data_IF_688901426839
#
_entry.id   IF_688901426839
#
_cell.length_a   1.000
_cell.length_b   1.000
_cell.length_c   1.000
_cell.angle_alpha   90.00
_cell.angle_beta   90.00
_cell.angle_gamma   90.00
#
_symmetry.space_group_name_H-M   'P 1'
#
loop_
_entity.id
_entity.type
_entity.pdbx_description
1 polymer ?
#
# COMPACT_ATOMS: atom_id res chain seq x y z
N UNK A 1 15.62 3.32 -7.79
CA UNK A 1 15.54 1.87 -7.94
C UNK A 1 16.27 1.30 -9.40
N UNK A 2 17.03 0.65 -9.69
CA UNK A 2 17.47 0.24 -10.69
C UNK A 2 16.50 -1.07 -10.94
N UNK A 3 15.57 -1.42 -12.22
CA UNK A 3 15.14 -2.65 -12.83
C UNK A 3 16.41 -3.76 -13.29
N UNK A 4 16.60 -4.52 -12.60
CA UNK A 4 17.09 -5.48 -13.42
C UNK A 4 16.38 -6.24 -14.61
N UNK A 5 16.40 -6.23 -15.48
CA UNK A 5 15.56 -7.21 -16.74
C UNK A 5 15.94 -8.21 -17.08
N UNK A 6 17.33 -8.41 -17.14
CA UNK A 6 17.68 -9.47 -17.71
C UNK A 6 18.29 -10.76 -17.38
N UNK A 7 18.65 -10.86 -16.14
CA UNK A 7 19.05 -11.78 -15.32
C UNK A 7 19.34 -12.04 -13.90
N UNK A 8 18.26 -10.85 -13.47
CA UNK A 8 18.84 -10.91 -12.05
C UNK A 8 20.13 -9.61 -11.25
N UNK A 9 20.83 -8.98 -12.43
CA UNK A 9 21.35 -8.24 -12.49
C UNK A 9 21.24 -6.52 -12.69
N UNK A 10 21.71 -5.38 -12.12
CA UNK A 10 21.63 -4.05 -12.35
C UNK A 10 21.88 -3.89 -13.84
N UNK A 11 20.77 -3.88 -14.93
CA UNK A 11 21.17 -3.21 -16.63
C UNK A 11 21.91 -2.02 -16.77
N UNK A 12 22.61 -1.49 -16.55
CA UNK A 12 23.79 -0.29 -16.25
C UNK A 12 23.82 0.87 -17.91
N UNK A 13 22.47 0.11 -18.55
CA UNK A 13 22.38 0.69 -20.19
C UNK A 13 20.88 1.30 -20.11
N UNK A 14 20.40 1.10 -18.63
CA UNK A 14 19.22 1.53 -18.76
C UNK A 14 18.91 2.78 -17.39
N UNK A 15 18.20 4.01 -18.10
CA UNK A 15 18.21 4.41 -16.74
C UNK A 15 17.58 4.10 -15.58
N UNK A 16 17.93 4.84 -14.29
CA UNK A 16 17.32 4.26 -13.32
C UNK A 16 15.62 4.81 -13.03
N UNK A 17 15.19 4.18 -12.17
CA UNK A 17 13.88 4.45 -12.43
C UNK A 17 13.64 6.30 -10.87
N UNK A 18 12.69 7.20 -12.00
CA UNK A 18 12.56 8.42 -11.49
C UNK A 18 11.76 8.26 -10.61
N UNK A 19 11.84 7.56 -9.27
CA UNK A 19 11.12 7.56 -8.52
C UNK A 19 11.86 7.61 -6.68
N UNK A 20 11.54 8.58 -6.32
CA UNK A 20 12.19 8.65 -5.22
C UNK A 20 11.43 8.70 -3.78
N UNK A 21 12.22 8.14 -2.78
CA UNK A 21 11.22 7.70 -1.61
C UNK A 21 12.36 7.72 -0.32
N UNK A 22 11.66 8.77 0.91
CA UNK A 22 12.40 9.40 1.92
C UNK A 22 11.83 8.95 3.16
N UNK A 23 11.94 8.57 4.06
CA UNK A 23 11.50 7.91 5.15
C UNK A 23 12.35 8.30 6.50
N UNK A 24 11.43 9.18 7.46
CA UNK A 24 11.76 9.41 8.83
C UNK A 24 10.95 8.37 9.97
N UNK A 25 11.35 8.05 10.43
CA UNK A 25 10.78 7.49 11.28
C UNK A 25 11.53 7.87 13.17
N UNK A 26 10.14 8.27 14.08
CA UNK A 26 10.52 8.70 15.56
C UNK A 26 9.99 7.32 16.53
N UNK A 27 10.66 6.56 17.13
CA UNK A 27 10.40 5.59 18.06
C UNK A 27 10.09 5.84 19.75
N UNK A 28 9.78 5.80 20.12
CA UNK A 28 9.08 5.68 21.66
C UNK A 28 8.59 4.54 22.28
N UNK A 29 9.57 4.05 22.77
CA UNK A 29 9.30 3.22 23.98
C UNK A 29 8.61 3.66 24.76
N UNK A 30 7.88 2.31 25.66
CA UNK A 30 7.20 2.78 26.74
C UNK A 30 6.15 3.73 26.67
N UNK A 31 5.84 3.76 25.82
CA UNK A 31 4.66 5.18 25.53
C UNK A 31 3.21 4.40 24.55
N UNK A 32 2.06 4.83 25.04
CA UNK A 32 1.82 5.55 26.20
C UNK A 32 1.81 4.66 27.45
N UNK A 33 1.88 3.43 27.81
CA UNK A 33 1.88 2.69 28.61
C UNK A 33 3.65 1.86 28.55
N UNK A 34 4.16 1.53 29.91
CA UNK A 34 5.13 0.44 29.66
C UNK A 34 4.65 -1.03 29.05
N UNK A 35 6.01 -1.64 27.91
CA UNK A 35 5.28 -2.40 26.99
C UNK A 35 4.94 -1.88 25.90
N UNK A 36 4.54 -1.06 25.16
CA UNK A 36 3.82 -0.43 24.12
C UNK A 36 5.01 0.66 23.56
N UNK A 37 5.38 0.49 22.03
CA UNK A 37 6.15 0.62 21.53
C UNK A 37 5.29 1.59 20.43
N UNK A 38 5.81 3.11 20.55
CA UNK A 38 5.01 3.91 19.58
C UNK A 38 6.14 4.44 18.43
N UNK A 39 5.15 4.44 17.16
CA UNK A 39 6.43 4.94 16.35
C UNK A 39 5.64 5.65 15.62
N UNK A 40 5.98 7.35 14.87
CA UNK A 40 5.91 8.13 14.20
C UNK A 40 6.51 7.97 12.97
N UNK A 41 5.72 7.71 11.85
CA UNK A 41 6.54 7.77 10.05
C UNK A 41 6.19 9.03 9.39
N UNK A 42 7.07 9.96 8.54
CA UNK A 42 6.80 10.80 7.73
C UNK A 42 7.47 9.98 6.65
N UNK A 43 6.75 9.91 5.39
CA UNK A 43 7.61 8.95 3.99
C UNK A 43 6.63 10.42 3.22
N UNK A 44 7.86 10.55 2.34
CA UNK A 44 7.80 11.57 1.26
C UNK A 44 8.19 10.97 0.03
N UNK A 45 7.29 10.31 -1.30
CA UNK A 45 7.11 9.73 -2.39
C UNK A 45 7.33 10.94 -3.22
N UNK A 46 8.34 10.45 -4.12
CA UNK A 46 7.96 11.54 -5.70
C UNK A 46 8.43 10.97 -6.81
N UNK A 47 7.00 10.39 -7.66
CA UNK A 47 7.52 9.43 -9.36
C UNK A 47 7.81 10.23 -9.67
N UNK A 48 8.46 10.54 -11.09
CA UNK A 48 8.23 11.03 -12.34
C UNK A 48 8.70 10.06 -13.34
N UNK A 49 8.20 8.68 -12.76
CA UNK A 49 8.16 7.87 -14.04
C UNK A 49 7.38 7.66 -14.72
N UNK A 50 7.72 7.98 -16.71
CA UNK A 50 6.60 8.20 -17.47
C UNK A 50 7.15 7.18 -18.68
N UNK A 51 8.17 7.11 -18.59
CA UNK A 51 8.55 5.88 -19.98
C UNK A 51 8.28 4.79 -19.89
N UNK A 52 7.51 3.78 -21.22
CA UNK A 52 7.32 2.71 -21.14
C UNK A 52 8.32 1.80 -21.89
N UNK A 53 8.25 1.01 -21.65
CA UNK A 53 9.78 0.38 -22.66
C UNK A 53 9.17 -1.13 -22.95
N UNK A 54 10.14 -2.02 -23.26
CA UNK A 54 10.09 -3.29 -23.45
C UNK A 54 11.24 -3.69 -22.94
N UNK A 55 10.76 -5.15 -22.13
CA UNK A 55 11.63 -6.24 -21.65
C UNK A 55 12.53 -6.88 -22.78
N UNK A 56 13.77 -7.67 -22.69
CA UNK A 56 14.26 -8.60 -23.44
C UNK A 56 13.51 -9.88 -23.99
N UNK A 57 12.17 -9.97 -23.48
CA UNK A 57 11.50 -10.64 -23.72
C UNK A 57 10.41 -10.52 -24.54
N UNK A 58 10.39 -9.09 -24.62
CA UNK A 58 9.41 -8.23 -25.38
C UNK A 58 7.76 -7.67 -25.04
N UNK A 59 7.72 -8.06 -23.85
CA UNK A 59 7.15 -7.75 -22.58
C UNK A 59 7.04 -6.10 -22.19
N UNK A 60 5.90 -5.36 -22.10
CA UNK A 60 5.96 -4.08 -22.09
C UNK A 60 6.14 -4.03 -20.56
N UNK A 61 7.40 -3.26 -20.00
CA UNK A 61 7.64 -3.09 -18.35
C UNK A 61 7.26 -1.43 -18.34
N UNK A 62 6.77 -1.49 -16.98
CA UNK A 62 5.98 -0.21 -16.45
C UNK A 62 7.40 0.87 -16.11
N UNK A 63 6.07 2.27 -16.34
CA UNK A 63 4.76 2.70 -16.41
C UNK A 63 4.79 2.53 -17.69
N UNK A 64 3.43 2.07 -18.08
CA UNK A 64 3.19 1.60 -19.53
C UNK A 64 1.51 2.22 -20.34
N UNK A 65 1.11 2.55 -20.85
CA UNK A 65 -0.11 2.67 -20.89
C UNK A 65 -1.44 1.67 -21.36
N UNK A 66 -2.03 1.58 -20.63
CA UNK A 66 -3.34 0.50 -21.05
C UNK A 66 -4.62 0.97 -20.72
N UNK A 67 -5.29 0.92 -22.09
CA UNK A 67 -6.42 1.91 -22.04
C UNK A 67 -6.54 2.91 -22.08
N UNK A 68 -7.41 3.86 -21.10
CA UNK A 68 -7.11 5.27 -20.40
C UNK A 68 -6.03 5.05 -19.28
N UNK A 69 -5.46 4.55 -19.02
CA UNK A 69 -4.48 4.78 -17.41
C UNK A 69 -3.49 4.87 -18.31
N UNK A 70 -2.50 6.17 -18.13
CA UNK A 70 -1.19 6.26 -18.56
C UNK A 70 -0.13 6.50 -17.53
N UNK A 71 0.95 6.42 -17.98
CA UNK A 71 1.68 6.88 -16.52
C UNK A 71 1.53 8.38 -16.26
N UNK A 72 1.66 8.55 -15.02
CA UNK A 72 1.64 9.66 -14.10
C UNK A 72 2.72 10.66 -12.92
N UNK A 73 3.08 11.54 -13.06
CA UNK A 73 3.79 12.16 -11.88
C UNK A 73 2.97 12.51 -11.04
N UNK A 74 3.93 11.57 -9.31
CA UNK A 74 3.11 12.47 -8.45
C UNK A 74 4.01 12.67 -7.23
N UNK A 75 3.51 13.75 -6.46
CA UNK A 75 4.20 13.93 -5.37
C UNK A 75 3.36 13.67 -4.17
N UNK A 76 3.65 12.71 -2.56
CA UNK A 76 2.88 12.72 -2.07
C UNK A 76 3.71 12.07 -0.53
N UNK A 77 3.07 12.94 0.51
CA UNK A 77 3.33 12.93 1.79
C UNK A 77 2.66 12.15 2.31
N UNK A 78 3.17 10.80 3.15
CA UNK A 78 2.63 10.01 4.24
C UNK A 78 2.70 10.79 5.69
N UNK A 79 2.08 10.86 6.99
CA UNK A 79 1.90 10.98 7.98
C UNK A 79 1.34 10.21 8.66
N UNK A 80 1.75 8.75 9.22
CA UNK A 80 2.09 7.74 9.74
C UNK A 80 1.84 7.46 11.47
N UNK A 81 1.53 7.08 11.82
CA UNK A 81 1.40 6.19 13.05
C UNK A 81 1.19 4.41 13.34
N UNK A 82 2.26 4.21 14.20
CA UNK A 82 2.07 2.52 14.60
C UNK A 82 2.72 2.25 15.82
N UNK A 83 1.51 1.55 17.01
CA UNK A 83 1.62 1.20 17.81
C UNK A 83 1.57 -0.66 17.85
N UNK A 84 3.16 -0.92 18.74
CA UNK A 84 2.99 -2.49 19.11
C UNK A 84 3.33 -2.87 20.60
N UNK A 85 2.32 -3.48 21.40
CA UNK A 85 2.67 -4.10 22.70
C UNK A 85 1.41 -5.14 23.46
N UNK A 86 1.48 -4.09 24.45
CA UNK A 86 0.33 -4.87 25.35
C UNK A 86 -0.12 -3.54 26.40
N UNK A 87 -0.86 -4.15 26.91
CA UNK A 87 -2.07 -2.99 27.75
C UNK A 87 -2.67 -4.18 28.88
N UNK A 88 -1.93 -4.31 29.91
CA UNK A 88 -2.10 -5.34 30.99
C UNK A 88 -1.92 -7.00 30.46
N UNK A 89 -3.30 -7.34 29.66
CA UNK A 89 -3.23 -8.44 29.48
C UNK A 89 -3.58 -8.44 28.02
N UNK A 90 -3.84 -7.52 27.35
CA UNK A 90 -4.23 -7.33 26.15
C UNK A 90 -3.03 -6.73 25.48
N UNK A 91 -2.87 -7.32 24.44
CA UNK A 91 -1.90 -7.13 23.28
C UNK A 91 -2.77 -5.74 22.07
N UNK A 92 -2.20 -5.32 21.44
CA UNK A 92 -2.69 -4.47 20.40
C UNK A 92 -1.13 -3.58 19.88
N UNK A 93 -2.01 -3.71 18.41
CA UNK A 93 -1.01 -3.15 16.90
C UNK A 93 -2.31 -2.58 16.69
N UNK A 94 -1.61 -1.28 16.15
CA UNK A 94 -2.60 -0.24 15.77
C UNK A 94 -1.35 0.37 14.58
N UNK A 95 -2.05 0.73 13.55
CA UNK A 95 -1.30 1.24 12.14
C UNK A 95 -2.78 2.11 11.58
N UNK A 96 -1.96 3.70 11.52
CA UNK A 96 -2.54 4.53 10.62
C UNK A 96 -1.59 5.08 9.65
N UNK A 97 -2.45 5.72 8.60
CA UNK A 97 -1.57 6.72 7.68
C UNK A 97 -2.76 7.30 7.05
N UNK A 98 -2.21 8.73 6.89
CA UNK A 98 -2.66 9.81 6.03
C UNK A 98 -2.15 10.64 5.18
N UNK A 99 -2.44 9.98 3.48
CA UNK A 99 -1.46 9.84 2.40
C UNK A 99 -2.32 11.62 1.68
N UNK A 100 -0.92 12.84 1.79
CA UNK A 100 -1.35 13.96 1.04
C UNK A 100 -0.85 14.05 -0.12
N UNK A 101 -0.98 14.77 -1.08
CA UNK A 101 -0.03 15.33 -2.51
C UNK A 101 -0.80 15.71 -3.44
N UNK A 102 -0.31 15.49 -4.42
CA UNK A 102 -0.70 15.73 -5.71
C UNK A 102 -0.40 14.69 -7.23
N UNK A 103 -1.03 14.72 -7.90
CA UNK A 103 -0.78 14.06 -9.25
C UNK A 103 -1.04 14.49 -10.95
N UNK A 104 -0.47 14.42 -11.65
CA UNK A 104 -0.46 15.03 -12.91
C UNK A 104 -2.09 14.84 -13.55
N UNK A 105 -2.25 13.42 -13.02
CA UNK A 105 -3.58 13.00 -13.91
C UNK A 105 -4.28 12.45 -13.00
N UNK A 106 -5.08 12.03 -13.18
CA UNK A 106 -6.21 10.56 -11.93
C UNK A 106 -6.16 9.38 -13.69
N UNK A 107 -6.39 8.19 -13.05
CA UNK A 107 -6.75 7.16 -14.11
C UNK A 107 -7.34 7.39 -15.03
N UNK A 108 -8.44 7.82 -14.57
CA UNK A 108 -9.64 8.25 -15.46
C UNK A 108 -9.87 9.68 -16.76
N UNK A 109 -9.05 10.40 -15.73
CA UNK A 109 -9.25 12.23 -15.82
C UNK A 109 -7.56 12.48 -16.63
N UNK A 110 -7.91 13.18 -17.11
CA UNK A 110 -6.62 14.37 -18.18
C UNK A 110 -5.93 15.33 -16.96
N UNK A 111 -6.96 15.81 -16.32
CA UNK A 111 -6.60 16.99 -15.30
C UNK A 111 -5.81 16.34 -13.98
N UNK A 112 -4.75 17.48 -13.24
CA UNK A 112 -4.34 17.27 -12.17
C UNK A 112 -5.16 17.17 -11.08
N UNK A 113 -5.18 16.07 -10.14
CA UNK A 113 -5.99 15.96 -8.75
C UNK A 113 -4.77 16.19 -7.55
N UNK A 114 -6.05 16.26 -6.27
CA UNK A 114 -5.22 16.66 -5.11
C UNK A 114 -5.74 14.77 -4.57
N UNK A 115 -4.43 14.60 -4.17
CA UNK A 115 -4.56 13.17 -3.07
C UNK A 115 -5.17 13.60 -1.37
N UNK A 116 -5.88 13.67 -1.53
CA UNK A 116 -6.05 13.41 0.72
C UNK A 116 -7.00 11.62 0.72
N UNK A 117 -6.01 11.02 1.29
CA UNK A 117 -6.31 9.72 1.29
C UNK A 117 -5.98 8.67 3.09
N UNK A 118 -6.90 8.25 3.63
CA UNK A 118 -6.45 7.45 4.65
C UNK A 118 -6.73 6.11 4.90
N UNK A 119 -6.05 5.55 5.75
CA UNK A 119 -5.89 4.02 6.39
C UNK A 119 -5.62 3.89 7.55
N UNK A 120 -6.86 3.17 8.41
CA UNK A 120 -6.26 2.31 9.95
C UNK A 120 -6.52 1.01 9.61
N UNK A 121 -5.72 0.57 10.45
CA UNK A 121 -5.77 -0.99 10.79
C UNK A 121 -5.36 -1.64 12.67
N UNK A 122 -5.96 -1.80 12.68
CA UNK A 122 -5.87 -2.67 14.00
C UNK A 122 -6.41 -3.93 14.65
N UNK A 123 -5.41 -4.68 15.17
CA UNK A 123 -5.50 -5.67 16.38
C UNK A 123 -5.22 -5.98 17.52
N UNK A 124 -6.15 -6.70 18.09
CA UNK A 124 -6.54 -6.89 19.22
C UNK A 124 -6.03 -8.54 19.96
N UNK A 125 -5.66 -8.69 20.51
CA UNK A 125 -5.23 -10.51 21.01
C UNK A 125 -4.99 -10.50 22.69
N UNK A 126 -6.07 -11.62 23.31
CA UNK A 126 -5.81 -12.09 25.01
C UNK A 126 -5.28 -13.47 24.55
N UNK A 127 -4.38 -13.42 25.71
CA UNK A 127 -4.06 -15.10 26.05
C UNK A 127 -5.23 -16.12 27.30
N UNK A 128 -5.60 -16.34 26.77
CA UNK A 128 -6.48 -17.91 27.84
C UNK A 128 -5.84 -19.10 27.78
N UNK A 129 -4.75 -19.20 28.70
CA UNK A 129 -4.04 -20.20 29.24
C UNK A 129 -3.45 -20.76 27.42
N UNK A 130 -3.91 -21.97 27.12
CA UNK A 130 -3.78 -22.25 25.86
C UNK A 130 -4.40 -21.63 24.51
N UNK A 131 -5.33 -20.98 24.97
CA UNK A 131 -5.98 -20.22 23.54
C UNK A 131 -5.96 -18.58 23.69
N UNK A 132 -5.57 -18.02 22.49
CA UNK A 132 -5.60 -17.14 22.23
C UNK A 132 -6.85 -16.64 21.36
N UNK A 133 -7.57 -15.83 21.73
CA UNK A 133 -8.18 -15.11 20.79
C UNK A 133 -8.49 -13.50 20.30
N UNK A 134 -7.91 -13.84 18.96
CA UNK A 134 -7.77 -12.28 18.39
C UNK A 134 -8.68 -11.78 17.59
N UNK A 135 -8.81 -10.38 17.48
CA UNK A 135 -10.08 -9.71 16.90
C UNK A 135 -9.24 -8.74 15.76
N UNK A 136 -9.03 -8.81 14.57
CA UNK A 136 -8.91 -7.57 13.58
C UNK A 136 -9.52 -7.00 12.95
N UNK A 137 -9.33 -5.76 12.64
CA UNK A 137 -9.83 -4.75 11.54
C UNK A 137 -8.61 -3.73 10.37
N UNK A 138 -9.64 -3.32 9.66
CA UNK A 138 -8.79 -2.40 8.51
C UNK A 138 -9.84 -1.87 7.61
N UNK A 139 -9.31 -0.70 7.22
CA UNK A 139 -10.47 0.16 6.93
C UNK A 139 -9.23 1.16 5.98
N UNK A 140 -9.63 1.20 4.78
CA UNK A 140 -8.62 2.19 3.60
C UNK A 140 -9.84 3.17 2.78
N UNK A 141 -9.21 4.38 2.56
CA UNK A 141 -10.18 5.04 1.86
C UNK A 141 -10.27 4.77 0.40
N UNK A 142 -11.58 5.12 0.08
CA UNK A 142 -12.14 4.79 -1.32
C UNK A 142 -12.24 5.83 -2.01
N UNK A 143 -11.87 6.44 -3.07
CA UNK A 143 -12.33 7.18 -4.23
C UNK A 143 -13.93 7.12 -4.67
N UNK A 144 -14.88 8.18 -4.37
CA UNK A 144 -16.19 7.57 -4.86
C UNK A 144 -16.16 8.04 -6.18
N UNK A 145 -15.77 8.90 -6.69
CA UNK A 145 -15.55 9.95 -7.80
C UNK A 145 -14.31 10.01 -8.28
N UNK A 146 -13.84 8.87 -9.14
CA UNK A 146 -12.52 9.05 -10.21
C UNK A 146 -12.58 9.96 -11.40
N UNK A 147 -13.47 10.81 -11.23
CA UNK A 147 -13.51 11.55 -12.91
C UNK A 147 -13.58 12.75 -12.28
N UNK A 148 -13.15 13.16 -11.14
CA UNK A 148 -12.86 14.88 -10.20
C UNK A 148 -11.64 15.18 -10.27
N UNK A 149 -11.54 15.88 -9.83
CA UNK A 149 -10.14 16.46 -9.61
C UNK A 149 -9.38 16.02 -7.83
N UNK A 150 -10.01 14.87 -7.33
CA UNK A 150 -9.69 14.89 -5.91
C UNK A 150 -9.48 13.64 -5.84
N UNK A 151 -8.45 12.36 -5.53
CA UNK A 151 -7.55 11.03 -5.33
C UNK A 151 -8.00 11.19 -4.10
N UNK A 152 -9.39 9.87 -3.34
CA UNK A 152 -9.32 9.68 -2.05
C UNK A 152 -8.98 8.58 -1.70
N UNK A 153 -8.61 7.26 -2.61
CA UNK A 153 -8.16 6.13 -2.37
C UNK A 153 -6.97 5.85 -1.91
N UNK A 154 -6.73 5.35 -0.98
CA UNK A 154 -5.40 5.19 0.06
C UNK A 154 -4.79 4.31 -1.01
N UNK A 155 -3.38 4.32 -1.03
CA UNK A 155 -2.63 3.05 -1.68
C UNK A 155 -1.53 3.43 -0.99
N UNK A 156 -0.45 2.58 -0.93
CA UNK A 156 0.46 2.39 0.07
C UNK A 156 1.97 2.85 -1.15
N UNK A 157 2.88 2.94 -0.38
CA UNK A 157 3.95 2.84 -0.96
C UNK A 157 4.94 1.49 -0.84
N UNK A 158 4.47 0.78 -0.12
CA UNK A 158 4.77 -0.37 0.60
C UNK A 158 4.21 -1.29 0.74
N UNK A 159 4.08 -2.60 -0.20
CA UNK A 159 3.09 -3.85 0.04
C UNK A 159 3.59 -4.74 1.08
N UNK A 160 2.76 -5.71 1.94
CA UNK A 160 3.29 -6.45 3.01
C UNK A 160 3.27 -5.63 4.43
N UNK A 161 1.91 -4.94 4.67
CA UNK A 161 1.42 -4.39 6.28
C UNK A 161 2.19 -6.03 6.80
N UNK A 162 2.36 -5.74 7.98
CA UNK A 162 2.71 -6.96 9.16
C UNK A 162 0.94 -6.60 9.51
N UNK A 163 0.36 -7.28 9.27
CA UNK A 163 -1.06 -7.77 10.15
C UNK A 163 -1.64 -8.95 10.23
N UNK A 164 -2.29 -9.05 11.43
CA UNK A 164 -3.17 -10.19 11.51
C UNK A 164 -2.67 -11.28 11.79
N UNK A 165 -1.24 -11.07 12.48
CA UNK A 165 -0.06 -12.03 13.22
C UNK A 165 0.52 -13.13 11.89
N UNK A 166 0.62 -12.88 10.94
CA UNK A 166 1.71 -12.92 10.18
C UNK A 166 2.94 -12.36 10.11
N UNK A 167 4.06 -12.62 9.18
CA UNK A 167 5.45 -11.93 9.19
C UNK A 167 4.88 -11.11 8.05
N UNK A 168 4.03 -11.28 6.67
CA UNK A 168 3.20 -10.56 5.49
C UNK A 168 1.89 -10.86 6.13
N UNK A 169 0.88 -10.00 5.87
CA UNK A 169 -0.49 -9.83 5.67
C UNK A 169 -0.87 -10.89 4.97
N UNK A 170 -1.78 -11.63 5.87
CA UNK A 170 -2.40 -12.83 5.71
C UNK A 170 -3.38 -12.76 4.92
N UNK A 171 -4.51 -11.61 4.83
CA UNK A 171 -5.50 -11.08 4.11
C UNK A 171 -5.22 -10.44 2.70
N UNK A 172 -4.01 -9.98 2.27
CA UNK A 172 -3.34 -9.52 0.71
C UNK A 172 -3.01 -10.96 0.30
N UNK A 173 -2.58 -12.06 0.23
CA UNK A 173 -1.81 -12.98 -0.39
C UNK A 173 -2.98 -14.24 0.22
N UNK A 174 -3.87 -14.81 0.45
CA UNK A 174 -4.93 -15.28 0.48
C UNK A 174 -6.02 -15.98 -0.29
N UNK A 175 -5.86 -17.08 -0.14
CA UNK A 175 -7.56 -17.22 -1.02
C UNK A 175 -7.93 -17.96 0.07
N UNK A 176 -9.18 -17.49 -0.03
CA UNK A 176 -10.32 -18.18 0.95
C UNK A 176 -11.37 -19.08 0.18
N UNK A 177 -10.74 -20.72 0.56
CA UNK A 177 -11.18 -21.56 0.15
C UNK A 177 -12.81 -21.61 0.27
N UNK A 178 -13.33 -21.84 -0.92
CA UNK A 178 -14.70 -22.28 -1.03
C UNK A 178 -14.96 -23.41 -0.86
N UNK A 179 -16.13 -24.07 -0.17
CA UNK A 179 -16.77 -25.66 -0.41
C UNK A 179 -17.00 -25.76 -1.79
N UNK A 180 -16.29 -26.87 -2.44
CA UNK A 180 -16.23 -27.11 -3.57
C UNK A 180 -15.02 -27.21 -4.75
N UNK A 181 -14.16 -26.57 -4.13
CA UNK A 181 -13.08 -26.63 -4.56
C UNK A 181 -12.48 -25.02 -4.96
N UNK A 182 -13.43 -24.38 -5.21
CA UNK A 182 -13.23 -22.89 -5.46
C UNK A 182 -12.31 -22.08 -4.66
N UNK A 183 -11.91 -20.69 -4.96
CA UNK A 183 -11.04 -19.60 -3.70
C UNK A 183 -11.60 -17.99 -4.37
N UNK A 184 -11.81 -17.45 -3.07
CA UNK A 184 -11.35 -16.58 -3.65
C UNK A 184 -9.87 -15.94 -3.40
N UNK A 185 -9.50 -15.27 -4.09
CA UNK A 185 -8.26 -14.83 -4.27
C UNK A 185 -8.28 -12.92 -3.70
N UNK A 186 -7.73 -12.88 -2.17
CA UNK A 186 -7.81 -11.46 -2.17
C UNK A 186 -7.00 -10.80 -2.34
N UNK A 187 -6.19 -10.80 -2.97
CA UNK A 187 -4.47 -10.00 -3.49
C UNK A 187 -4.96 -10.40 -5.10
N UNK A 188 -6.02 -10.96 -5.85
CA UNK A 188 -5.93 -10.76 -7.22
C UNK A 188 -6.88 -9.13 -7.56
N UNK A 189 -6.95 -8.97 -9.14
CA UNK A 189 -7.57 -7.96 -9.11
C UNK A 189 -9.02 -7.61 -9.37
N UNK A 190 -9.59 -8.68 -9.19
CA UNK A 190 -10.63 -8.23 -8.44
C UNK A 190 -11.17 -9.21 -6.80
N UNK A 191 -10.50 -9.19 -6.37
CA UNK A 191 -10.38 -10.06 -4.62
C UNK A 191 -11.01 -8.71 -4.10
N UNK A 192 -11.47 -9.05 -2.67
CA UNK A 192 -11.77 -8.07 -1.69
C UNK A 192 -10.37 -6.87 -1.36
N UNK A 193 -9.71 -7.24 -1.50
CA UNK A 193 -8.05 -6.16 -1.19
C UNK A 193 -7.61 -6.25 -2.34
N UNK A 194 -7.79 -6.43 -3.21
CA UNK A 194 -6.87 -5.93 -4.17
C UNK A 194 -6.45 -4.49 -4.36
N UNK A 195 -7.41 -3.25 -3.81
CA UNK A 195 -7.47 -2.05 -3.74
C UNK A 195 -6.61 -1.89 -2.86
N UNK A 196 -6.09 -2.36 -1.80
CA UNK A 196 -4.82 -2.04 -0.88
C UNK A 196 -3.52 -2.30 -1.76
N UNK A 197 -3.53 -2.77 -2.80
CA UNK A 197 -2.40 -2.80 -3.49
C UNK A 197 -1.67 -1.82 -4.33
N UNK A 198 -0.98 -1.10 -4.25
CA UNK A 198 -0.26 -0.54 -5.26
C UNK A 198 -0.27 -1.17 -6.83
N UNK A 199 -1.02 -0.38 -7.57
CA UNK A 199 -1.01 -0.92 -8.88
C UNK A 199 0.46 -1.40 -9.51
N UNK A 200 0.99 -2.04 -8.94
CA UNK A 200 2.33 -2.61 -9.46
C UNK A 200 2.30 -3.29 -10.67
N UNK A 201 1.43 -3.70 -11.26
CA UNK A 201 1.31 -3.82 -12.86
C UNK A 201 1.73 -2.62 -13.52
N UNK A 202 1.42 -1.24 -13.04
CA UNK A 202 1.64 0.31 -13.54
C UNK A 202 2.94 0.69 -13.18
N UNK A 203 3.76 -0.33 -11.71
CA UNK A 203 4.51 0.40 -11.57
C UNK A 203 4.12 1.56 -10.77
N UNK A 204 3.37 2.48 -10.29
CA UNK A 204 2.82 3.66 -9.89
C UNK A 204 1.80 3.23 -8.61
N UNK A 205 1.58 4.14 -7.77
CA UNK A 205 0.51 4.03 -7.28
C UNK A 205 -0.94 4.08 -7.61
N UNK A 206 -1.91 4.10 -7.08
CA UNK A 206 -3.28 3.97 -8.01
C UNK A 206 -4.38 4.94 -6.44
N UNK A 207 -4.22 6.12 -6.52
CA UNK A 207 -5.06 6.90 -5.86
C UNK A 207 -6.50 7.32 -6.09
N UNK A 208 -7.07 6.70 -6.97
CA UNK A 208 -8.41 6.88 -8.08
C UNK A 208 -8.96 5.27 -7.66
N UNK A 209 -8.51 4.35 -6.80
CA UNK A 209 -8.96 2.94 -6.19
C UNK A 209 -10.22 2.89 -5.10
N UNK A 210 -10.98 2.24 -5.23
CA UNK A 210 -12.54 2.17 -4.53
C UNK A 210 -11.93 2.27 -3.26
N UNK A 211 -11.14 1.82 -2.52
CA UNK A 211 -11.08 1.71 -1.14
C UNK A 211 -11.87 0.48 -0.53
N UNK A 212 -11.30 0.00 0.72
CA UNK A 212 -12.10 -1.09 1.70
C UNK A 212 -12.65 -0.49 2.61
N UNK A 213 -13.76 -0.83 2.68
CA UNK A 213 -14.90 -0.52 3.82
C UNK A 213 -15.37 -1.66 4.75
#
# INVERSE_FOLDING_TARGET
LEKDLNSGLNDVTRSPRKDYIVVANLYHQDFPSTGFTSQATLLFNRNRETDAFYDSNGFIQRPAAIGLESPRSYNVGYLGYNGDGHFGRVNLTVSGYYAYGNQSHGVFTRSGSDIRAGFAAAEASMDFDWLRVRASGAWASGDKNPYDDRSTGYDAVFENPIFAGADTSYWIRQNVPLIGGGGVALAQRNGLLADLRPSKEQGQSNFDNPGVR
#
